data_IF_850375154397
#
_entry.id   IF_850375154397
#
_cell.length_a   1.000
_cell.length_b   1.000
_cell.length_c   1.000
_cell.angle_alpha   90.00
_cell.angle_beta   90.00
_cell.angle_gamma   90.00
#
_symmetry.space_group_name_H-M   'P 1'
#
loop_
_entity.id
_entity.type
_entity.pdbx_description
1 polymer ?
#
# COMPACT_ATOMS: atom_id res chain seq x y z
N UNK A 1 16.24 25.18 14.02
CA UNK A 1 15.13 24.35 14.23
C UNK A 1 15.11 23.89 13.03
N UNK A 2 15.46 22.36 12.87
CA UNK A 2 15.42 21.68 11.57
C UNK A 2 14.21 21.60 10.86
N UNK A 3 13.48 22.24 9.26
CA UNK A 3 12.33 21.67 9.30
C UNK A 3 12.85 20.49 8.88
N UNK A 4 12.33 19.41 9.26
CA UNK A 4 12.63 18.25 8.89
C UNK A 4 10.76 17.59 7.59
N UNK A 5 11.77 17.62 6.10
CA UNK A 5 10.23 17.48 5.28
C UNK A 5 9.58 16.40 5.70
N UNK A 6 8.36 16.83 5.95
CA UNK A 6 6.88 15.79 6.48
C UNK A 6 7.81 14.27 5.63
N UNK A 7 8.15 13.43 6.51
CA UNK A 7 8.18 11.98 5.93
C UNK A 7 6.65 11.64 5.37
N UNK A 8 6.68 11.62 4.03
CA UNK A 8 5.63 11.06 3.06
C UNK A 8 5.85 10.06 2.97
N UNK A 9 5.84 9.01 4.22
CA UNK A 9 5.92 7.49 4.58
C UNK A 9 5.13 7.04 5.85
N UNK A 10 4.96 7.57 6.85
CA UNK A 10 4.71 7.82 8.15
C UNK A 10 2.91 7.15 8.19
N UNK A 11 2.19 7.10 7.20
CA UNK A 11 0.77 6.60 7.12
C UNK A 11 0.88 5.13 6.58
N UNK A 12 -0.70 4.24 7.61
CA UNK A 12 -0.60 3.18 7.32
C UNK A 12 -1.08 2.55 6.06
N UNK A 13 -0.89 1.52 6.01
CA UNK A 13 -1.14 0.39 4.68
C UNK A 13 -2.28 1.35 4.45
N UNK A 14 -2.81 1.55 3.28
CA UNK A 14 -4.04 1.88 2.33
C UNK A 14 -4.16 1.12 1.12
N UNK A 15 -5.32 0.80 0.47
CA UNK A 15 -6.07 0.99 -0.85
C UNK A 15 -6.97 1.39 -1.17
N UNK A 16 -7.50 1.85 -2.34
CA UNK A 16 -8.40 2.69 -2.70
C UNK A 16 -8.19 2.53 -4.13
N UNK A 17 -9.63 2.07 -4.31
CA UNK A 17 -10.58 2.16 -5.79
C UNK A 17 -10.18 3.38 -7.01
N UNK A 18 -9.27 3.10 -7.91
CA UNK A 18 -8.77 4.72 -8.62
C UNK A 18 -9.37 4.13 -9.96
N UNK A 19 -10.66 4.42 -10.59
CA UNK A 19 -10.70 4.49 -11.98
C UNK A 19 -11.37 3.16 -11.56
N UNK A 20 -10.83 2.47 -12.75
CA UNK A 20 -10.64 0.77 -13.08
C UNK A 20 -9.90 -0.10 -12.13
N UNK A 21 -8.57 0.67 -11.44
CA UNK A 21 -7.95 -0.38 -10.21
C UNK A 21 -8.11 -0.21 -9.24
N UNK A 22 -7.04 -0.60 -8.72
CA UNK A 22 -6.96 -0.21 -6.98
C UNK A 22 -5.18 -0.19 -6.89
N UNK A 23 -5.49 1.04 -6.11
CA UNK A 23 -3.97 1.32 -5.75
C UNK A 23 -3.81 0.90 -4.60
N UNK A 24 -2.56 0.64 -4.52
CA UNK A 24 -1.76 -0.06 -2.43
C UNK A 24 -0.61 0.40 -2.23
N UNK A 25 -0.97 1.15 -1.68
CA UNK A 25 -0.42 2.08 -0.61
C UNK A 25 0.62 1.48 0.35
N UNK A 26 2.16 0.99 0.52
CA UNK A 26 2.82 0.55 1.77
C UNK A 26 3.94 1.42 1.85
N UNK A 27 3.84 1.81 3.73
CA UNK A 27 5.00 2.26 3.70
C UNK A 27 6.02 1.21 4.29
N UNK A 28 7.63 2.10 3.83
CA UNK A 28 8.66 1.28 3.98
C UNK A 28 9.28 2.01 5.18
N UNK A 29 10.28 0.93 5.75
CA UNK A 29 10.86 0.90 6.77
C UNK A 29 12.37 1.41 6.27
N UNK A 30 12.06 2.79 6.53
CA UNK A 30 13.38 3.37 5.77
C UNK A 30 12.98 5.24 5.21
N UNK A 31 11.52 4.91 5.30
CA UNK A 31 11.06 6.16 4.46
C UNK A 31 10.01 6.16 2.62
N UNK A 32 9.67 6.51 2.65
CA UNK A 32 8.96 6.47 1.59
C UNK A 32 7.63 5.59 1.16
N UNK A 33 6.97 5.38 0.35
CA UNK A 33 5.87 4.06 0.29
C UNK A 33 6.13 3.53 -1.56
N UNK A 34 5.89 2.63 -1.24
CA UNK A 34 5.44 1.37 -2.32
C UNK A 34 4.47 1.85 -2.84
N UNK A 35 4.27 2.14 -4.21
CA UNK A 35 2.51 2.34 -4.49
C UNK A 35 2.32 1.13 -5.54
N UNK A 36 1.79 0.30 -5.57
CA UNK A 36 1.29 -0.85 -6.42
C UNK A 36 -0.03 -0.54 -7.16
N UNK A 37 0.00 -0.62 -8.37
CA UNK A 37 -1.56 -0.67 -9.26
C UNK A 37 -1.99 -2.18 -9.47
N UNK A 38 -3.05 -2.76 -8.66
CA UNK A 38 -3.28 -3.94 -9.27
C UNK A 38 -4.98 -3.85 -10.09
N UNK A 39 -5.43 -4.59 -11.06
CA UNK A 39 -6.49 -5.22 -11.44
C UNK A 39 -7.72 -5.79 -10.38
N UNK A 40 -8.97 -5.80 -10.47
CA UNK A 40 -9.36 -6.47 -8.89
C UNK A 40 -9.25 -7.77 -8.77
N UNK A 41 -8.60 -8.86 -9.82
CA UNK A 41 -8.88 -10.05 -10.26
C UNK A 41 -7.39 -9.98 -9.07
N UNK A 42 -5.85 -9.23 -9.46
CA UNK A 42 -5.28 -9.43 -8.97
C UNK A 42 -5.22 -8.75 -7.42
N UNK A 43 -6.25 -8.06 -6.97
CA UNK A 43 -5.93 -7.86 -5.64
C UNK A 43 -6.74 -8.94 -4.94
N UNK A 44 -7.72 -9.59 -5.34
CA UNK A 44 -8.79 -10.54 -5.15
C UNK A 44 -7.38 -11.70 -4.64
N UNK A 45 -6.93 -12.33 -5.24
CA UNK A 45 -5.86 -13.20 -5.86
C UNK A 45 -5.05 -12.82 -4.45
N UNK A 46 -4.09 -11.73 -4.17
CA UNK A 46 -3.12 -11.10 -3.24
C UNK A 46 -4.28 -11.46 -1.61
N UNK A 47 -6.12 -11.13 -1.70
CA UNK A 47 -6.17 -11.33 -0.75
C UNK A 47 -6.46 -12.42 0.06
N UNK A 48 -6.53 -13.61 -1.06
CA UNK A 48 -6.47 -15.06 -0.52
C UNK A 48 -4.82 -15.39 0.32
N UNK A 49 -4.08 -15.42 -0.75
CA UNK A 49 -3.07 -15.53 -0.31
C UNK A 49 -2.29 -14.96 0.93
N UNK A 50 -2.77 -13.92 1.31
CA UNK A 50 -2.33 -13.38 2.29
C UNK A 50 -3.06 -13.59 3.88
N UNK A 51 -4.31 -14.08 3.47
CA UNK A 51 -5.17 -15.35 4.58
C UNK A 51 -5.00 -16.06 5.04
N UNK A 52 -4.23 -16.70 3.71
CA UNK A 52 -3.55 -18.27 4.00
C UNK A 52 -2.33 -18.27 4.75
N UNK A 53 -1.90 -16.57 5.02
CA UNK A 53 -0.32 -16.65 6.18
C UNK A 53 -0.67 -16.30 7.27
N UNK A 54 -1.58 -15.56 7.70
CA UNK A 54 -1.97 -14.83 8.63
C UNK A 54 -3.02 -15.66 9.61
N UNK A 55 -3.74 -16.67 9.11
CA UNK A 55 -4.74 -17.80 10.33
C UNK A 55 -3.96 -18.78 10.82
#
# INVERSE_FOLDING_TARGET
MAAMKPRTGDGPLEATKEGRGIVMRVPLEGGGRLVVELTPEEAAALGEELKGVTS
#
